data_IF_619138331621
#
_entry.id   IF_619138331621
#
_cell.length_a   1.000
_cell.length_b   1.000
_cell.length_c   1.000
_cell.angle_alpha   90.00
_cell.angle_beta   90.00
_cell.angle_gamma   90.00
#
_symmetry.space_group_name_H-M   'P 1'
#
loop_
_entity.id
_entity.type
_entity.pdbx_description
1 polymer ?
#
# COMPACT_ATOMS: atom_id res chain seq x y z
N UNK A 1 0.98 19.88 -4.75
CA UNK A 1 0.71 18.39 -4.55
C UNK A 1 0.99 18.72 -2.93
N UNK A 2 0.07 19.20 -2.14
CA UNK A 2 0.28 18.74 -0.75
C UNK A 2 -0.10 17.64 0.21
N UNK A 3 1.43 17.39 0.82
CA UNK A 3 1.33 15.57 1.14
C UNK A 3 0.87 16.17 2.93
N UNK A 4 -0.22 15.22 3.06
CA UNK A 4 -1.02 15.43 3.89
C UNK A 4 -0.71 14.43 4.68
N UNK A 5 0.20 14.88 5.80
CA UNK A 5 0.43 13.96 7.19
C UNK A 5 -0.46 14.39 7.85
N UNK A 6 -1.69 13.85 7.97
CA UNK A 6 -2.52 13.48 8.58
C UNK A 6 -2.05 13.80 10.42
N UNK A 7 -2.36 15.19 10.54
CA UNK A 7 -2.68 15.09 12.21
C UNK A 7 -3.92 14.15 12.62
N UNK A 8 -3.57 12.78 12.88
CA UNK A 8 -4.79 12.45 13.17
C UNK A 8 -5.37 11.57 12.26
N UNK A 9 -6.11 10.03 12.38
CA UNK A 9 -6.83 9.47 11.96
C UNK A 9 -8.11 9.99 10.95
N UNK A 10 -8.54 10.68 11.23
CA UNK A 10 -9.66 11.62 10.93
C UNK A 10 -9.31 12.34 9.52
N UNK A 11 -7.66 12.67 9.65
CA UNK A 11 -7.34 13.57 8.60
C UNK A 11 -6.64 12.97 7.51
N UNK A 12 -6.55 11.62 7.71
CA UNK A 12 -6.06 10.88 6.84
C UNK A 12 -7.37 10.22 6.31
N UNK A 13 -8.49 9.78 6.26
CA UNK A 13 -9.56 9.33 5.69
C UNK A 13 -9.78 9.99 4.83
N UNK A 14 -9.91 11.80 4.75
CA UNK A 14 -10.33 12.69 4.11
C UNK A 14 -9.69 12.68 2.92
N UNK A 15 -8.57 12.25 2.69
CA UNK A 15 -7.85 12.06 1.80
C UNK A 15 -7.80 10.91 0.70
N UNK A 16 -8.41 9.92 1.23
CA UNK A 16 -8.51 8.56 0.55
C UNK A 16 -9.46 8.77 -0.49
N UNK A 17 -10.69 9.59 0.10
CA UNK A 17 -11.42 9.95 -1.12
C UNK A 17 -11.54 10.83 -1.92
N UNK A 18 -10.52 11.72 -2.51
CA UNK A 18 -9.98 12.38 -3.07
C UNK A 18 -8.68 11.51 -3.80
N UNK A 19 -8.10 11.08 -3.40
CA UNK A 19 -6.98 10.46 -4.19
C UNK A 19 -7.37 9.91 -5.51
N UNK A 20 -6.39 10.17 -5.91
CA UNK A 20 -6.22 8.79 -7.17
C UNK A 20 -5.74 7.84 -7.66
N UNK A 21 -4.30 8.09 -7.04
CA UNK A 21 -3.51 7.05 -6.46
C UNK A 21 -3.14 6.91 -5.13
N UNK A 22 -3.23 5.66 -4.44
CA UNK A 22 -2.67 5.95 -3.27
C UNK A 22 -1.65 4.61 -2.79
N UNK A 23 -0.65 4.85 -2.09
CA UNK A 23 0.90 3.99 -1.93
C UNK A 23 0.32 4.00 -0.26
N UNK A 24 0.08 2.37 0.12
CA UNK A 24 0.53 2.08 1.37
C UNK A 24 2.19 1.32 1.77
N UNK A 25 3.14 2.07 2.55
CA UNK A 25 4.19 1.31 2.18
C UNK A 25 4.24 0.66 3.71
N UNK A 26 5.04 -0.91 3.84
CA UNK A 26 5.20 -1.75 4.88
C UNK A 26 6.62 -1.40 4.93
N UNK A 27 7.33 -0.58 6.18
CA UNK A 27 8.98 -0.59 5.84
C UNK A 27 9.46 -1.65 6.42
N UNK A 28 8.92 -2.63 7.30
CA UNK A 28 9.16 -4.10 7.91
C UNK A 28 9.83 -4.73 6.85
N UNK A 29 9.55 -5.03 5.77
CA UNK A 29 9.47 -5.74 4.74
C UNK A 29 9.46 -5.17 3.19
N UNK A 30 9.73 -4.32 3.32
CA UNK A 30 9.96 -3.40 2.16
C UNK A 30 9.59 -3.29 0.95
N UNK A 31 8.06 -3.58 1.34
CA UNK A 31 6.82 -3.77 0.30
C UNK A 31 5.46 -2.47 0.28
N UNK A 32 5.13 -2.24 -0.83
CA UNK A 32 4.00 -1.15 -0.93
C UNK A 32 2.83 -2.04 -1.81
N UNK A 33 1.40 -1.41 -0.98
CA UNK A 33 0.19 -1.71 -2.11
C UNK A 33 0.16 -0.44 -2.72
N UNK A 34 0.26 -0.57 -4.31
CA UNK A 34 -0.22 1.01 -5.14
C UNK A 34 -1.72 0.83 -5.69
N UNK A 35 -2.88 1.47 -5.26
CA UNK A 35 -3.73 1.54 -5.54
C UNK A 35 -3.83 2.78 -6.57
N UNK A 36 -4.43 2.53 -8.18
CA UNK A 36 -4.42 3.66 -8.76
C UNK A 36 -5.73 3.32 -9.62
N UNK A 37 -7.02 4.39 -8.82
CA UNK A 37 -8.53 4.13 -8.61
C UNK A 37 -9.10 4.93 -10.39
N UNK A 38 -7.89 5.59 -10.99
CA UNK A 38 -8.56 6.29 -12.20
C UNK A 38 -8.27 5.14 -13.58
N UNK A 39 -9.19 5.05 -14.35
CA UNK A 39 -10.19 4.64 -15.47
C UNK A 39 -9.67 5.15 -16.58
N UNK A 40 -9.95 4.65 -17.76
CA UNK A 40 -10.18 4.54 -19.15
C UNK A 40 -10.50 3.52 -19.81
N UNK A 41 -10.88 3.96 -21.14
CA UNK A 41 -11.13 2.66 -21.81
C UNK A 41 -10.18 1.80 -21.84
N UNK A 42 -10.27 0.20 -21.59
CA UNK A 42 -9.24 -0.62 -21.89
C UNK A 42 -8.53 -1.01 -20.06
N UNK A 43 -8.49 0.52 -19.42
CA UNK A 43 -7.35 0.75 -18.15
C UNK A 43 -8.58 0.74 -17.00
N UNK A 44 -8.27 -0.60 -16.14
CA UNK A 44 -9.34 -0.80 -15.29
C UNK A 44 -8.39 -0.27 -14.11
N UNK A 45 -9.22 -0.34 -12.63
CA UNK A 45 -8.01 -0.07 -11.47
C UNK A 45 -7.09 -0.95 -11.45
N UNK A 46 -5.47 -0.29 -11.11
CA UNK A 46 -4.53 -0.66 -10.62
C UNK A 46 -4.14 -1.51 -8.92
N UNK A 47 -4.21 -2.72 -8.51
CA UNK A 47 -3.83 -3.04 -7.47
C UNK A 47 -2.86 -3.77 -7.38
N UNK A 48 -1.84 -3.14 -6.72
CA UNK A 48 -0.48 -4.26 -7.16
C UNK A 48 0.43 -3.71 -5.50
N UNK A 49 0.97 -5.01 -5.25
CA UNK A 49 1.72 -5.11 -4.49
C UNK A 49 3.34 -4.68 -5.19
N UNK A 50 4.33 -4.44 -4.76
CA UNK A 50 5.56 -3.60 -5.11
C UNK A 50 6.42 -2.99 -4.15
N UNK A 51 7.58 -3.42 -4.35
CA UNK A 51 9.42 -2.78 -3.36
C UNK A 51 8.46 -1.53 -3.32
N UNK A 52 8.87 -0.71 -2.15
CA UNK A 52 8.90 0.26 -1.46
C UNK A 52 9.87 1.06 -2.41
N UNK A 53 9.06 2.63 -3.26
CA UNK A 53 9.64 3.58 -4.09
C UNK A 53 11.01 4.26 -3.39
N UNK A 54 12.33 4.73 -4.07
CA UNK A 54 12.95 5.05 -2.80
C UNK A 54 12.79 6.44 -2.82
N UNK A 55 12.10 6.83 -3.23
CA UNK A 55 11.81 8.92 -3.46
C UNK A 55 9.93 8.83 -4.35
N UNK A 56 9.71 10.29 -3.92
CA UNK A 56 8.19 11.01 -5.19
C UNK A 56 8.67 10.58 -6.30
N UNK A 57 9.54 11.26 -6.72
CA UNK A 57 9.87 10.75 -8.55
C UNK A 57 10.05 9.53 -8.81
N UNK A 58 10.14 8.66 -8.07
CA UNK A 58 10.56 7.09 -8.17
C UNK A 58 9.19 6.22 -8.34
N UNK A 59 8.39 6.72 -7.09
CA UNK A 59 7.09 6.03 -7.50
C UNK A 59 6.06 6.87 -8.53
N UNK A 60 6.45 8.01 -9.34
CA UNK A 60 5.20 8.30 -10.18
C UNK A 60 6.15 7.84 -11.31
N UNK A 61 7.69 7.73 -11.41
CA UNK A 61 8.34 6.86 -12.80
C UNK A 61 7.33 5.17 -12.65
N UNK A 62 7.39 4.84 -11.42
CA UNK A 62 6.92 2.88 -11.48
C UNK A 62 5.31 3.23 -11.59
N UNK A 63 4.60 4.15 -11.38
CA UNK A 63 3.14 4.17 -11.83
C UNK A 63 2.70 4.98 -13.03
N UNK A 64 3.83 5.57 -14.01
CA UNK A 64 3.80 5.90 -15.20
C UNK A 64 4.32 5.29 -16.16
N UNK A 65 5.48 3.69 -16.01
CA UNK A 65 5.61 2.73 -16.24
C UNK A 65 3.98 1.91 -16.40
N UNK A 66 3.64 1.45 -15.28
CA UNK A 66 2.38 0.28 -15.12
C UNK A 66 1.40 0.83 -16.02
N UNK A 67 0.61 2.15 -15.93
CA UNK A 67 -0.47 3.06 -16.62
C UNK A 67 -0.04 4.08 -17.56
N UNK A 68 0.61 3.63 -18.48
CA UNK A 68 1.03 4.59 -19.65
C UNK A 68 0.28 5.22 -20.63
N UNK A 69 -0.82 4.63 -20.51
CA UNK A 69 -2.26 5.35 -21.02
C UNK A 69 -2.63 6.08 -20.76
N UNK A 70 -2.12 6.55 -19.15
CA UNK A 70 -3.30 7.78 -18.20
C UNK A 70 -2.32 8.88 -18.04
N UNK A 71 -3.15 9.77 -17.84
CA UNK A 71 -2.14 11.03 -17.37
C UNK A 71 -1.11 11.01 -16.26
N UNK A 72 -0.43 11.59 -15.47
CA UNK A 72 0.08 11.99 -14.64
C UNK A 72 -1.13 12.28 -13.52
N UNK A 73 -1.06 11.47 -12.46
CA UNK A 73 -1.93 11.70 -11.31
C UNK A 73 -1.94 12.74 -10.89
N UNK A 74 -2.51 13.93 -10.10
CA UNK A 74 -2.59 14.88 -9.83
C UNK A 74 -2.68 15.16 -8.22
N UNK A 75 -2.78 13.66 -7.88
CA UNK A 75 -3.07 13.32 -6.24
C UNK A 75 -2.84 12.25 -5.97
N UNK A 76 -1.86 12.26 -5.23
CA UNK A 76 -1.53 10.55 -4.75
C UNK A 76 -1.06 10.74 -2.97
N UNK A 77 -1.73 10.04 -2.38
CA UNK A 77 -1.74 9.59 -1.23
C UNK A 77 -0.39 8.71 -0.37
N UNK A 78 0.22 9.01 0.10
CA UNK A 78 1.81 7.99 0.45
C UNK A 78 1.07 8.03 2.30
N UNK A 79 1.08 6.67 2.35
CA UNK A 79 0.74 5.99 3.77
C UNK A 79 1.66 5.33 4.53
N UNK A 80 2.77 5.64 5.13
CA UNK A 80 3.29 4.80 6.18
C UNK A 80 2.62 4.04 6.78
N UNK A 81 2.86 2.96 6.88
CA UNK A 81 2.00 1.64 7.92
C UNK A 81 3.44 1.36 8.62
N UNK A 82 3.04 1.25 9.93
CA UNK A 82 4.34 0.26 11.00
C UNK A 82 3.67 -0.74 11.53
N UNK A 83 2.40 -1.10 11.45
CA UNK A 83 1.42 -1.82 12.32
C UNK A 83 1.38 -3.20 11.25
N UNK A 84 0.62 -4.16 12.03
CA UNK A 84 0.03 -5.33 11.19
C UNK A 84 -0.58 -5.33 9.99
N UNK A 85 -0.17 -5.92 9.17
CA UNK A 85 -1.22 -5.76 7.74
C UNK A 85 -2.38 -5.94 8.19
N UNK A 86 -2.81 -6.62 8.62
CA UNK A 86 -4.36 -7.22 9.07
C UNK A 86 -4.85 -5.96 9.69
N UNK A 87 -4.24 -5.27 10.64
CA UNK A 87 -4.41 -4.12 11.08
C UNK A 87 -5.51 -3.16 10.25
N UNK A 88 -4.71 -2.66 9.06
CA UNK A 88 -5.77 -2.20 8.09
C UNK A 88 -6.73 -2.04 7.73
N UNK A 89 -7.40 -3.63 8.06
CA UNK A 89 -8.81 -3.78 8.07
C UNK A 89 -9.76 -3.30 9.38
N UNK A 90 -8.77 -3.58 10.65
CA UNK A 90 -9.29 -3.20 11.51
C UNK A 90 -9.56 -1.69 12.00
N UNK A 91 -8.85 -1.53 11.62
CA UNK A 91 -8.42 0.10 11.23
C UNK A 91 -9.67 1.25 10.67
N UNK A 92 -10.26 0.56 9.83
CA UNK A 92 -11.20 1.03 8.67
C UNK A 92 -10.36 1.57 7.44
N UNK A 93 -9.14 1.76 7.45
CA UNK A 93 -7.96 1.65 6.39
C UNK A 93 -8.50 1.53 4.74
N UNK A 94 -8.52 -0.25 4.76
CA UNK A 94 -9.13 -0.91 3.77
C UNK A 94 -10.15 -0.87 3.59
N UNK A 95 -11.30 -0.82 4.55
CA UNK A 95 -12.38 -0.87 3.94
C UNK A 95 -12.53 0.75 2.59
N UNK A 96 -12.15 1.92 3.23
CA UNK A 96 -12.20 2.84 2.82
C UNK A 96 -11.67 2.90 1.09
N UNK A 97 -10.09 2.20 1.36
CA UNK A 97 -8.93 1.60 -0.12
C UNK A 97 -10.26 0.53 -1.13
N UNK A 98 -10.80 0.12 -0.46
CA UNK A 98 -12.00 -1.14 -1.48
C UNK A 98 -12.79 -0.04 -1.47
N UNK A 99 -13.63 0.80 -0.91
CA UNK A 99 -14.90 1.22 -1.63
C UNK A 99 -14.65 2.45 -2.59
N UNK A 100 -13.22 2.70 -2.94
CA UNK A 100 -12.71 3.53 -4.17
C UNK A 100 -12.78 2.87 -5.27
N UNK A 101 -12.41 1.56 -4.96
CA UNK A 101 -12.05 0.78 -6.07
C UNK A 101 -14.09 -0.08 -6.62
N UNK A 102 -14.75 0.14 -5.38
CA UNK A 102 -15.77 -0.33 -6.03
C UNK A 102 -16.63 0.51 -6.93
N UNK A 103 -16.40 1.73 -6.20
CA UNK A 103 -16.87 2.99 -6.81
C UNK A 103 -16.39 3.08 -8.49
N UNK A 104 -15.88 2.30 -9.14
CA UNK A 104 -15.22 2.41 -10.42
C UNK A 104 -16.13 1.51 -11.41
N UNK A 105 -16.80 0.45 -11.03
CA UNK A 105 -17.39 -0.34 -11.37
C UNK A 105 -16.76 -1.36 -12.33
N UNK A 106 -15.55 -1.72 -12.03
CA UNK A 106 -14.53 -2.76 -12.60
C UNK A 106 -14.61 -4.13 -11.04
N UNK A 107 -15.47 -4.96 -11.39
CA UNK A 107 -16.11 -5.78 -10.54
C UNK A 107 -14.32 -6.79 -10.36
N UNK A 108 -13.35 -7.31 -11.41
CA UNK A 108 -12.17 -7.86 -11.19
C UNK A 108 -10.83 -6.79 -10.58
N UNK A 109 -11.27 -5.92 -9.97
CA UNK A 109 -10.11 -4.76 -9.62
C UNK A 109 -10.21 -5.02 -7.99
N UNK A 110 -11.46 -5.78 -7.45
CA UNK A 110 -12.24 -5.88 -6.17
C UNK A 110 -11.19 -7.62 -5.78
N UNK A 111 -11.35 -8.29 -6.69
CA UNK A 111 -10.74 -9.81 -6.69
C UNK A 111 -9.05 -9.20 -6.40
N UNK A 112 -8.73 -8.23 -7.81
CA UNK A 112 -7.16 -7.68 -7.68
C UNK A 112 -6.61 -6.97 -5.91
N UNK A 113 -7.39 -6.93 -5.35
CA UNK A 113 -7.55 -6.09 -4.46
C UNK A 113 -7.18 -7.32 -3.11
N UNK A 114 -8.09 -7.92 -3.00
CA UNK A 114 -8.47 -9.57 -1.88
C UNK A 114 -7.11 -9.92 -2.19
N UNK A 115 -6.68 -10.41 -3.85
CA UNK A 115 -5.44 -10.87 -3.31
C UNK A 115 -3.62 -10.33 -3.30
N UNK A 116 -3.72 -8.94 -3.72
CA UNK A 116 -3.01 -7.82 -2.95
C UNK A 116 -2.89 -7.88 -1.92
N UNK A 117 -3.94 -7.76 -0.81
CA UNK A 117 -3.94 -7.70 0.37
C UNK A 117 -3.78 -9.38 1.15
N UNK A 118 -3.96 -10.34 0.70
CA UNK A 118 -3.38 -11.78 1.02
C UNK A 118 -1.30 -11.49 0.81
N UNK A 119 -1.36 -11.75 -0.36
CA UNK A 119 0.00 -11.20 -0.89
C UNK A 119 0.58 -10.38 0.10
N UNK A 120 0.12 -9.48 0.77
CA UNK A 120 0.91 -8.87 1.39
C UNK A 120 0.80 -9.33 3.33
N UNK A 121 -0.22 -9.82 3.66
CA UNK A 121 -0.25 -10.97 4.63
C UNK A 121 0.55 -12.06 4.87
N UNK A 122 0.59 -12.55 3.57
CA UNK A 122 1.85 -13.93 3.07
C UNK A 122 3.49 -13.26 3.73
N UNK A 123 3.67 -11.66 3.11
CA UNK A 123 5.09 -11.55 3.23
C UNK A 123 5.21 -11.08 4.60
N UNK A 124 4.18 -10.45 5.07
CA UNK A 124 4.23 -10.08 6.67
C UNK A 124 4.57 -11.39 7.17
N UNK A 125 3.64 -12.24 7.29
CA UNK A 125 4.73 -13.75 8.20
C UNK A 125 5.89 -14.62 7.94
N UNK A 126 5.68 -14.59 6.64
CA UNK A 126 7.49 -14.64 6.35
C UNK A 126 9.21 -13.88 6.76
N UNK A 127 8.14 -12.60 6.86
CA UNK A 127 9.06 -11.60 7.55
C UNK A 127 9.33 -11.92 9.13
N UNK A 128 7.98 -12.23 9.95
CA UNK A 128 8.24 -12.66 11.05
C UNK A 128 8.95 -13.67 11.22
N UNK A 129 8.72 -14.96 10.58
CA UNK A 129 9.58 -16.26 10.83
C UNK A 129 11.06 -16.09 10.70
N UNK A 130 10.99 -15.14 9.51
CA UNK A 130 13.07 -15.21 9.59
C UNK A 130 13.47 -14.33 11.18
N UNK A 131 12.55 -13.03 11.77
CA UNK A 131 12.87 -12.60 12.65
C UNK A 131 13.18 -13.59 13.71
N UNK A 132 12.41 -14.70 14.27
CA UNK A 132 12.35 -15.60 15.30
C UNK A 132 13.29 -17.12 14.79
N UNK A 133 13.32 -17.04 13.62
CA UNK A 133 14.36 -18.17 13.14
C UNK A 133 15.66 -17.54 13.28
N UNK A 134 16.00 -15.92 13.95
CA UNK A 134 17.62 -15.95 13.96
C UNK A 134 18.16 -15.02 12.61
N UNK A 135 17.67 -15.87 11.61
CA UNK A 135 18.80 -15.97 10.60
C UNK A 135 19.47 -14.83 10.20
N UNK A 136 19.09 -13.73 10.64
CA UNK A 136 19.45 -12.17 9.99
C UNK A 136 19.29 -11.32 11.42
N UNK A 137 19.46 -11.67 12.57
CA UNK A 137 18.96 -11.04 13.67
C UNK A 137 20.02 -11.38 14.92
N UNK A 138 21.26 -10.82 15.19
CA UNK A 138 22.06 -11.10 16.22
C UNK A 138 21.09 -10.98 17.25
N UNK A 139 21.21 -11.33 18.47
CA UNK A 139 20.71 -11.57 19.63
C UNK A 139 21.53 -10.70 20.87
N UNK A 140 21.34 -9.71 21.31
CA UNK A 140 21.61 -8.56 21.71
C UNK A 140 21.96 -8.69 23.22
N UNK A 141 21.35 -10.09 23.92
CA UNK A 141 21.53 -10.64 24.81
C UNK A 141 21.91 -11.73 25.35
N UNK A 142 23.20 -12.29 25.13
CA UNK A 142 23.55 -13.46 26.08
C UNK A 142 23.89 -13.74 27.20
N UNK A 143 22.84 -14.08 27.93
CA UNK A 143 23.11 -14.38 29.11
C UNK A 143 24.68 -15.31 29.53
N UNK A 144 25.74 -14.48 30.21
CA UNK A 144 26.14 -14.49 31.09
C UNK A 144 25.72 -15.85 31.79
N UNK A 145 26.81 -16.77 31.89
CA UNK A 145 26.52 -17.91 32.72
C UNK A 145 27.97 -17.88 33.75
#
# INVERSE_FOLDING_TARGET
MDFGYGNGVDGVFKFIDNAEVMAVFFPKFGQSIVIDVRVKEGEPPLVRVLPMARSIADRLRTIKRMRPALPRPQDILAIPWVGYVGALKTSGLWAKVVARIEATDYPDAITAAEKAFDELIRMERRELAQLIMGEQYETLWARQR
#
